data_IF_557290164633
#
_entry.id   IF_557290164633
#
_cell.length_a   1.000
_cell.length_b   1.000
_cell.length_c   1.000
_cell.angle_alpha   90.00
_cell.angle_beta   90.00
_cell.angle_gamma   90.00
#
_symmetry.space_group_name_H-M   'P 1'
#
loop_
_entity.id
_entity.type
_entity.pdbx_description
1 polymer ?
#
# COMPACT_ATOMS: atom_id res chain seq x y z
N UNK A 1 10.95 -3.88 3.57
CA UNK A 1 9.56 -4.70 3.57
C UNK A 1 8.33 -3.73 3.56
N UNK A 2 8.40 -2.55 4.52
CA UNK A 2 7.53 -1.29 4.44
C UNK A 2 7.36 -0.17 3.36
N UNK A 3 6.74 0.45 2.95
CA UNK A 3 7.37 1.53 1.99
C UNK A 3 6.25 2.93 2.62
N UNK A 4 6.64 3.58 3.31
CA UNK A 4 6.09 5.07 3.68
C UNK A 4 6.03 6.18 2.85
N UNK A 5 4.90 6.41 2.22
CA UNK A 5 4.37 7.36 1.44
C UNK A 5 3.11 8.70 2.01
N UNK A 6 3.52 9.76 1.48
CA UNK A 6 2.52 11.00 2.04
C UNK A 6 2.27 11.39 0.68
N UNK A 7 0.61 11.44 0.79
CA UNK A 7 -0.33 12.21 -0.08
C UNK A 7 -1.55 12.55 0.17
N UNK A 8 -2.34 12.94 -1.02
CA UNK A 8 -3.41 14.11 -0.83
C UNK A 8 -4.77 12.92 -0.63
N UNK A 9 -5.32 13.55 0.38
CA UNK A 9 -6.77 12.23 0.48
C UNK A 9 -7.46 12.00 -0.99
N UNK A 10 -6.88 12.88 -2.31
CA UNK A 10 -7.91 12.60 -3.31
C UNK A 10 -7.19 11.74 -4.06
N UNK A 11 -5.72 11.43 -3.77
CA UNK A 11 -5.58 10.67 -4.41
C UNK A 11 -5.07 9.05 -3.90
N UNK A 12 -5.11 9.58 -2.63
CA UNK A 12 -4.82 7.97 -1.43
C UNK A 12 -5.34 6.23 -1.87
N UNK A 13 -7.06 6.19 -2.57
CA UNK A 13 -6.84 5.71 -3.14
C UNK A 13 -5.87 4.84 -4.49
N UNK A 14 -5.54 5.51 -5.43
CA UNK A 14 -5.08 5.60 -6.51
C UNK A 14 -3.39 5.14 -6.14
N UNK A 15 -3.17 5.42 -5.17
CA UNK A 15 -1.48 5.84 -5.09
C UNK A 15 -1.26 4.19 -4.24
N UNK A 16 -2.43 4.01 -3.84
CA UNK A 16 -2.38 2.46 -2.91
C UNK A 16 -2.45 1.46 -3.76
N UNK A 17 -3.57 1.41 -4.93
CA UNK A 17 -3.33 0.21 -5.73
C UNK A 17 -2.71 -0.04 -6.98
N UNK A 18 -1.94 1.51 -7.03
CA UNK A 18 -0.24 1.80 -7.64
C UNK A 18 0.69 0.93 -6.60
N UNK A 19 0.75 0.87 -5.99
CA UNK A 19 1.86 0.62 -5.28
C UNK A 19 1.87 -0.65 -4.79
N UNK A 20 0.47 -1.44 -4.27
CA UNK A 20 0.05 -2.76 -4.05
C UNK A 20 0.73 -3.81 -5.30
N UNK A 21 -0.58 -3.16 -6.60
CA UNK A 21 0.72 -3.95 -8.05
C UNK A 21 1.75 -3.81 -8.24
N UNK A 22 2.37 -2.94 -8.06
CA UNK A 22 4.20 -2.95 -8.18
C UNK A 22 4.88 -3.66 -7.05
N UNK A 23 4.30 -3.64 -6.09
CA UNK A 23 4.68 -4.49 -5.35
C UNK A 23 4.72 -6.05 -5.26
N UNK A 24 3.77 -6.44 -5.31
CA UNK A 24 2.95 -7.76 -5.12
C UNK A 24 3.34 -8.60 -7.36
N UNK A 25 3.84 -7.73 -8.21
CA UNK A 25 3.90 -7.77 -9.43
C UNK A 25 5.16 -7.86 -9.74
N UNK A 26 5.73 -7.70 -8.58
CA UNK A 26 7.63 -7.14 -9.18
C UNK A 26 8.86 -7.99 -9.77
N UNK A 27 7.98 -9.32 -9.24
CA UNK A 27 8.82 -10.50 -10.33
C UNK A 27 8.22 -12.11 -9.67
N UNK A 28 8.10 -12.85 -10.59
CA UNK A 28 7.60 -14.48 -10.60
C UNK A 28 8.39 -14.82 -9.40
N UNK A 29 7.44 -15.52 -8.16
CA UNK A 29 8.06 -16.60 -7.35
C UNK A 29 7.37 -17.27 -7.56
N UNK A 30 7.94 -18.58 -6.88
CA UNK A 30 7.11 -19.59 -6.45
C UNK A 30 5.62 -19.63 -5.34
N UNK A 31 6.05 -18.86 -4.43
CA UNK A 31 5.24 -18.56 -3.80
C UNK A 31 4.64 -16.79 -3.65
N UNK A 32 3.25 -16.32 -3.57
CA UNK A 32 2.56 -15.03 -4.21
C UNK A 32 3.84 -13.96 -3.23
N UNK A 33 3.84 -12.90 -3.38
CA UNK A 33 3.86 -11.43 -2.66
C UNK A 33 2.53 -11.36 -2.19
N UNK A 34 2.69 -10.93 -0.86
CA UNK A 34 0.96 -9.93 -0.70
C UNK A 34 1.36 -8.96 0.18
N UNK A 35 1.25 -7.77 -0.24
CA UNK A 35 1.23 -6.42 0.62
C UNK A 35 -0.06 -5.78 1.35
N UNK A 36 0.23 -5.65 2.92
CA UNK A 36 -0.84 -5.15 3.42
C UNK A 36 -0.61 -3.80 3.52
N UNK A 37 -1.53 -2.68 3.00
CA UNK A 37 -2.06 -1.13 2.90
C UNK A 37 -2.75 -0.37 4.18
N UNK A 38 -1.64 0.49 4.85
CA UNK A 38 -2.33 1.15 6.25
C UNK A 38 -2.24 2.43 5.98
N UNK A 39 -3.19 3.44 6.36
CA UNK A 39 -3.22 5.22 5.79
C UNK A 39 -3.63 5.57 7.10
N UNK A 40 -3.28 6.79 7.42
CA UNK A 40 -3.28 7.45 8.95
C UNK A 40 -2.72 8.68 8.78
N UNK A 41 -3.63 9.62 9.55
CA UNK A 41 -3.16 11.27 9.88
C UNK A 41 -1.68 11.59 10.31
N UNK A 42 -1.07 10.37 11.43
CA UNK A 42 -0.07 9.99 11.95
C UNK A 42 0.22 8.24 12.21
N UNK A 43 1.28 8.53 12.48
CA UNK A 43 1.95 7.03 12.46
C UNK A 43 1.40 5.90 13.88
N UNK A 44 0.34 6.84 14.88
CA UNK A 44 -0.30 6.18 16.01
C UNK A 44 -1.81 5.35 15.35
N UNK A 45 -2.16 6.25 14.67
CA UNK A 45 -3.47 6.10 14.20
C UNK A 45 -3.47 5.74 12.52
N UNK A 46 -2.94 4.33 12.55
CA UNK A 46 -2.93 3.44 10.97
C UNK A 46 -4.59 3.19 11.11
N UNK A 47 -5.06 2.75 9.85
CA UNK A 47 -6.01 1.97 9.70
C UNK A 47 -5.84 1.30 8.22
N UNK A 48 -6.37 -0.05 8.58
CA UNK A 48 -6.38 -0.82 6.62
C UNK A 48 -6.87 -0.13 6.00
N UNK A 49 -6.67 -0.11 4.75
CA UNK A 49 -7.16 0.58 3.77
C UNK A 49 -7.91 -0.94 3.19
N UNK A 50 -9.52 -0.52 3.05
CA UNK A 50 -10.79 -1.93 2.39
C UNK A 50 -10.56 -1.16 0.77
N UNK A 51 -10.52 -2.11 0.04
CA UNK A 51 -10.92 -1.64 -1.45
C UNK A 51 -12.76 -1.54 -1.45
#
# INVERSE_FOLDING_TARGET
DELVLETTSEELKRLAKLVVTAMEEVVQLNVPLVVDVKTGSNWYNMESIKD
#
